data_IF_592270932602
#
_entry.id   IF_592270932602
#
_cell.length_a   1.000
_cell.length_b   1.000
_cell.length_c   1.000
_cell.angle_alpha   90.00
_cell.angle_beta   90.00
_cell.angle_gamma   90.00
#
_symmetry.space_group_name_H-M   'P 1'
#
loop_
_entity.id
_entity.type
_entity.pdbx_description
1 polymer ?
#
# COMPACT_ATOMS: atom_id res chain seq x y z
N UNK A 1 18.88 -3.03 -27.05
CA UNK A 1 18.30 -4.03 -25.55
C UNK A 1 17.32 -4.10 -26.43
N UNK A 2 16.96 -5.92 -26.28
CA UNK A 2 15.97 -6.47 -26.69
C UNK A 2 14.70 -5.41 -26.22
N UNK A 3 13.19 -5.08 -26.44
CA UNK A 3 12.31 -4.08 -25.84
C UNK A 3 11.98 -5.02 -24.67
N UNK A 4 11.78 -4.83 -23.46
CA UNK A 4 11.26 -5.81 -22.55
C UNK A 4 9.61 -6.08 -22.57
N UNK A 5 9.37 -7.09 -22.04
CA UNK A 5 7.80 -7.49 -22.73
C UNK A 5 7.19 -6.77 -21.65
N UNK A 6 5.74 -6.40 -22.26
CA UNK A 6 4.57 -5.07 -21.86
C UNK A 6 4.30 -5.33 -20.60
N UNK A 7 3.97 -4.14 -19.68
CA UNK A 7 2.86 -4.49 -18.29
C UNK A 7 1.53 -3.57 -18.60
N UNK A 8 0.67 -3.95 -18.04
CA UNK A 8 -0.33 -3.56 -17.38
C UNK A 8 -0.62 -2.93 -15.80
N UNK A 9 -0.89 -1.75 -16.15
CA UNK A 9 -0.88 -0.92 -14.06
C UNK A 9 -2.28 -0.59 -14.59
N UNK A 10 -3.16 -1.43 -13.56
CA UNK A 10 -4.35 -0.63 -13.20
C UNK A 10 -4.64 -0.20 -11.93
N UNK A 11 -4.75 1.48 -12.35
CA UNK A 11 -4.76 2.45 -11.10
C UNK A 11 -4.26 3.56 -11.49
N UNK A 12 -5.09 4.17 -11.93
CA UNK A 12 -3.83 5.95 -12.59
C UNK A 12 -4.04 6.46 -11.06
N UNK A 13 -3.97 6.53 -10.35
CA UNK A 13 -3.70 7.18 -9.13
C UNK A 13 -1.99 7.68 -8.99
N UNK A 14 -1.56 8.04 -7.80
CA UNK A 14 -0.22 8.79 -7.64
C UNK A 14 0.64 7.52 -8.02
N UNK A 15 0.59 6.15 -6.76
CA UNK A 15 1.56 5.18 -6.47
C UNK A 15 1.17 4.41 -7.97
N UNK A 16 0.23 3.77 -8.80
CA UNK A 16 0.17 3.38 -9.68
C UNK A 16 1.10 4.06 -10.61
N UNK A 17 0.36 5.25 -11.49
CA UNK A 17 1.10 6.33 -11.99
C UNK A 17 2.79 6.34 -11.57
N UNK A 18 2.97 6.38 -10.36
CA UNK A 18 4.91 6.33 -10.74
C UNK A 18 5.48 5.11 -10.55
N UNK A 19 4.65 3.91 -10.47
CA UNK A 19 5.45 2.70 -10.44
C UNK A 19 5.02 2.28 -12.38
N UNK A 20 4.51 2.82 -12.73
CA UNK A 20 4.66 2.44 -14.29
C UNK A 20 5.11 3.69 -15.14
N UNK A 21 5.75 4.60 -14.21
CA UNK A 21 6.64 5.42 -15.04
C UNK A 21 8.10 4.60 -14.73
N UNK A 22 7.96 3.73 -13.40
CA UNK A 22 9.60 3.49 -13.29
C UNK A 22 9.57 2.27 -14.16
N UNK A 23 8.54 1.30 -14.67
CA UNK A 23 8.50 0.12 -15.46
C UNK A 23 9.43 1.06 -16.82
N UNK A 24 8.60 2.22 -17.67
CA UNK A 24 7.95 2.55 -18.69
C UNK A 24 10.35 2.96 -18.39
N UNK A 25 10.37 4.15 -17.98
CA UNK A 25 11.84 4.07 -17.95
C UNK A 25 12.77 3.25 -17.81
N UNK A 26 12.53 1.99 -17.17
CA UNK A 26 13.59 0.52 -17.26
C UNK A 26 13.64 0.01 -18.77
N UNK A 27 12.80 0.42 -19.88
CA UNK A 27 12.46 0.21 -21.29
C UNK A 27 11.54 -0.94 -21.51
N UNK A 28 10.26 -0.52 -20.39
CA UNK A 28 9.14 -2.27 -20.81
C UNK A 28 8.13 -0.95 -20.74
N UNK A 29 7.30 -1.38 -22.64
CA UNK A 29 6.10 -0.90 -22.97
C UNK A 29 4.61 -0.81 -21.51
N UNK A 30 4.96 0.59 -21.05
CA UNK A 30 3.26 0.30 -19.76
C UNK A 30 2.54 0.60 -20.49
N UNK A 31 1.67 0.14 -20.13
CA UNK A 31 -0.40 0.55 -19.97
C UNK A 31 -0.60 0.48 -18.79
N UNK A 32 -0.97 2.12 -18.27
CA UNK A 32 -1.63 2.98 -17.19
C UNK A 32 -2.94 2.95 -17.63
N UNK A 33 -3.73 1.80 -16.94
CA UNK A 33 -5.02 1.73 -17.17
C UNK A 33 -5.81 2.09 -16.23
N UNK A 34 -6.81 3.52 -16.14
CA UNK A 34 -7.85 4.33 -15.33
C UNK A 34 -9.26 4.20 -15.27
N UNK A 35 -9.98 4.09 -14.77
CA UNK A 35 -11.55 3.98 -14.60
C UNK A 35 -12.05 4.80 -15.10
N UNK A 36 -11.78 6.14 -15.53
CA UNK A 36 -12.01 7.30 -15.68
C UNK A 36 -11.48 7.92 -17.08
N UNK A 37 -12.71 7.82 -18.29
CA UNK A 37 -12.22 8.13 -19.80
C UNK A 37 -11.86 9.60 -19.20
N UNK A 38 -12.38 10.34 -18.71
CA UNK A 38 -11.88 11.87 -19.19
C UNK A 38 -10.88 12.25 -18.31
N UNK A 39 -10.36 11.48 -17.09
CA UNK A 39 -8.78 11.68 -16.36
C UNK A 39 -7.88 11.32 -17.32
N UNK A 40 -8.06 9.67 -17.84
CA UNK A 40 -7.43 9.45 -18.49
C UNK A 40 -6.80 10.06 -20.30
N UNK A 41 -7.90 10.79 -20.80
CA UNK A 41 -7.47 11.75 -21.62
C UNK A 41 -6.73 12.81 -21.22
N UNK A 42 -7.38 13.58 -19.94
CA UNK A 42 -6.78 14.80 -19.75
C UNK A 42 -5.14 14.32 -19.32
N UNK A 43 -4.54 12.95 -18.95
CA UNK A 43 -3.67 12.55 -18.90
C UNK A 43 -2.92 12.20 -20.18
N UNK A 44 -3.27 12.35 -21.06
CA UNK A 44 -2.70 11.80 -22.99
C UNK A 44 -2.29 12.83 -23.35
N UNK A 45 -3.03 14.19 -23.14
CA UNK A 45 -3.20 15.32 -23.75
C UNK A 45 -1.40 16.03 -23.11
N UNK A 46 -1.91 16.23 -21.70
CA UNK A 46 -0.90 16.56 -20.91
C UNK A 46 0.37 16.06 -20.79
N UNK A 47 0.20 14.75 -20.72
CA UNK A 47 1.40 13.71 -21.10
C UNK A 47 2.02 14.00 -19.34
N UNK A 48 0.72 14.24 -18.41
CA UNK A 48 1.49 14.01 -16.83
C UNK A 48 -0.18 13.42 -16.61
N UNK A 49 -0.02 12.92 -14.88
CA UNK A 49 -1.05 12.97 -13.88
C UNK A 49 -1.26 13.90 -13.06
N UNK A 50 -1.24 15.16 -14.07
CA UNK A 50 -1.34 16.62 -12.85
C UNK A 50 -2.63 16.17 -11.81
N UNK A 51 -3.54 15.91 -11.40
CA UNK A 51 -4.41 15.20 -10.22
C UNK A 51 -3.93 14.73 -9.54
N UNK A 52 -2.64 14.09 -9.23
CA UNK A 52 -2.38 13.26 -8.44
C UNK A 52 -0.34 13.18 -8.50
N UNK A 53 -0.07 13.61 -9.17
CA UNK A 53 1.51 13.75 -9.23
C UNK A 53 1.86 14.91 -10.09
N UNK A 54 1.74 16.30 -9.83
CA UNK A 54 1.39 17.44 -10.33
C UNK A 54 3.54 17.51 -10.89
N UNK A 55 3.37 18.55 -11.77
CA UNK A 55 4.56 18.47 -12.46
C UNK A 55 5.52 17.65 -12.66
N UNK A 56 5.60 16.57 -13.17
CA UNK A 56 6.10 15.46 -13.85
C UNK A 56 5.52 14.81 -14.66
N UNK A 57 6.55 14.77 -16.29
CA UNK A 57 6.08 14.74 -17.47
C UNK A 57 6.37 12.42 -17.54
N UNK A 58 5.12 12.21 -18.00
CA UNK A 58 5.27 11.23 -18.89
C UNK A 58 6.62 10.59 -19.60
N UNK A 59 7.02 9.37 -19.57
CA UNK A 59 8.04 8.51 -20.00
C UNK A 59 7.16 8.10 -21.16
N UNK A 60 8.21 8.27 -22.73
CA UNK A 60 7.53 8.18 -23.97
C UNK A 60 6.81 6.69 -23.94
N UNK A 61 7.71 5.81 -23.48
CA UNK A 61 6.86 4.42 -23.85
C UNK A 61 5.79 4.59 -22.31
N UNK A 62 4.96 5.10 -21.71
CA UNK A 62 3.66 4.89 -21.62
C UNK A 62 3.11 5.56 -21.99
N UNK A 63 2.02 4.68 -22.14
CA UNK A 63 0.46 4.66 -22.62
C UNK A 63 -0.01 4.56 -21.92
N UNK A 64 -1.78 5.43 -21.93
CA UNK A 64 -2.68 5.35 -21.44
C UNK A 64 -4.20 5.24 -22.02
N UNK A 65 -4.66 3.66 -21.07
CA UNK A 65 -5.56 3.03 -21.58
C UNK A 65 -6.98 3.46 -20.23
N UNK A 66 -8.11 3.63 -21.19
CA UNK A 66 -9.60 3.57 -20.58
C UNK A 66 -10.15 2.12 -21.02
N UNK A 67 -10.05 1.64 -21.99
CA UNK A 67 -10.41 0.19 -22.30
C UNK A 67 -9.72 -0.46 -21.32
N UNK A 68 -10.39 -1.53 -20.47
CA UNK A 68 -9.66 -2.72 -19.46
C UNK A 68 -9.64 -3.64 -20.52
N UNK A 69 -10.31 -4.20 -21.08
CA UNK A 69 -9.78 -5.49 -21.81
C UNK A 69 -9.17 -5.15 -22.99
N UNK A 70 -8.69 -4.69 -23.38
CA UNK A 70 -7.58 -3.81 -24.30
C UNK A 70 -6.39 -3.67 -23.56
N UNK A 71 -5.97 -3.24 -22.54
CA UNK A 71 -4.98 -3.19 -21.83
C UNK A 71 -4.58 -4.36 -21.26
N UNK A 72 -5.65 -5.39 -20.85
CA UNK A 72 -5.38 -7.13 -20.61
C UNK A 72 -4.48 -7.45 -21.38
N UNK A 73 -5.30 -7.53 -22.74
CA UNK A 73 -4.46 -8.64 -23.66
C UNK A 73 -2.96 -7.35 -24.26
N UNK A 74 -2.95 -6.56 -23.71
CA UNK A 74 -1.16 -5.86 -24.04
C UNK A 74 -0.16 -6.74 -23.47
N UNK A 75 -0.76 -7.96 -22.19
CA UNK A 75 0.86 -7.57 -21.19
C UNK A 75 0.36 -9.09 -20.48
N UNK A 76 1.50 -10.16 -20.38
CA UNK A 76 1.62 -10.57 -19.39
C UNK A 76 1.17 -10.17 -18.07
N UNK A 77 1.70 -9.25 -17.88
CA UNK A 77 2.05 -8.71 -16.49
C UNK A 77 0.93 -7.65 -15.98
N UNK A 78 0.29 -8.18 -14.87
CA UNK A 78 -1.01 -6.83 -14.33
C UNK A 78 -0.51 -6.57 -13.19
N UNK A 79 -0.77 -5.41 -12.95
CA UNK A 79 0.07 -4.70 -11.79
C UNK A 79 -1.07 -4.32 -11.32
N UNK A 80 -1.83 -4.29 -10.19
CA UNK A 80 -2.92 -4.06 -9.24
C UNK A 80 -2.54 -3.09 -8.35
N UNK A 81 -3.05 -1.69 -8.74
CA UNK A 81 -2.97 -0.78 -7.86
C UNK A 81 -3.71 0.71 -7.45
N UNK A 82 -4.52 -0.59 -7.25
CA UNK A 82 -6.09 0.42 -6.67
C UNK A 82 -6.55 0.18 -5.10
N UNK A 83 -6.64 1.31 -4.55
CA UNK A 83 -7.07 1.42 -3.27
C UNK A 83 -7.94 0.22 -2.54
N UNK A 84 -7.77 -0.13 -1.77
CA UNK A 84 -8.00 -1.71 -1.23
C UNK A 84 -9.28 -2.34 -0.85
N UNK A 85 -9.98 -1.07 -0.72
CA UNK A 85 -11.74 -0.99 -1.26
C UNK A 85 -12.13 -1.40 -2.67
N UNK A 86 -11.46 -1.22 -3.31
CA UNK A 86 -11.75 -1.37 -5.00
C UNK A 86 -11.46 -2.51 -5.24
N UNK A 87 -10.49 -3.11 -4.77
CA UNK A 87 -9.57 -4.35 -5.16
C UNK A 87 -10.38 -5.49 -5.40
N UNK A 88 -11.33 -6.07 -5.18
CA UNK A 88 -12.25 -6.81 -5.04
C UNK A 88 -13.50 -6.82 -6.52
N UNK A 89 -13.50 -5.55 -6.51
CA UNK A 89 -14.58 -4.72 -7.74
C UNK A 89 -13.64 -5.00 -9.03
N UNK A 90 -12.23 -4.77 -8.70
CA UNK A 90 -11.58 -5.01 -10.28
C UNK A 90 -11.32 -6.66 -10.57
N UNK A 91 -10.53 -7.14 -9.54
CA UNK A 91 -10.64 -8.93 -9.48
C UNK A 91 -11.88 -9.53 -10.00
N UNK A 92 -13.14 -8.79 -9.91
CA UNK A 92 -14.25 -9.06 -10.70
C UNK A 92 -14.37 -8.42 -12.50
N UNK A 93 -13.46 -7.27 -12.47
CA UNK A 93 -13.94 -7.19 -13.87
C UNK A 93 -12.73 -7.77 -14.45
N UNK A 94 -11.65 -7.82 -13.92
CA UNK A 94 -10.68 -8.10 -14.96
C UNK A 94 -10.75 -9.93 -14.91
N UNK A 95 -11.38 -11.07 -14.44
CA UNK A 95 -11.70 -12.07 -14.12
C UNK A 95 -12.16 -12.86 -15.93
N UNK A 96 -12.96 -12.29 -16.96
CA UNK A 96 -13.65 -12.49 -17.88
C UNK A 96 -12.20 -12.03 -18.62
N UNK A 97 -11.46 -11.59 -18.82
CA UNK A 97 -9.99 -11.03 -19.47
C UNK A 97 -8.65 -12.12 -19.31
N UNK A 98 -9.27 -12.80 -18.30
CA UNK A 98 -7.77 -13.53 -17.79
C UNK A 98 -7.38 -14.42 -18.56
N UNK A 99 -6.55 -14.77 -19.08
CA UNK A 99 -5.19 -16.05 -20.05
C UNK A 99 -4.72 -16.96 -19.15
N UNK A 100 -4.31 -18.24 -19.21
CA UNK A 100 -3.18 -19.10 -18.81
C UNK A 100 -2.25 -18.18 -18.36
N UNK A 101 -1.73 -17.60 -19.80
CA UNK A 101 -0.44 -16.85 -19.34
C UNK A 101 0.13 -15.73 -18.84
N UNK A 102 -0.94 -14.90 -17.64
CA UNK A 102 -1.02 -13.74 -16.82
C UNK A 102 -0.54 -14.05 -15.62
N UNK A 103 -0.03 -13.15 -14.95
CA UNK A 103 0.94 -13.15 -13.56
C UNK A 103 0.28 -11.82 -13.10
N UNK A 104 0.04 -11.88 -11.77
CA UNK A 104 -0.59 -11.12 -11.29
C UNK A 104 0.31 -10.61 -9.82
N UNK A 105 0.52 -9.17 -10.03
CA UNK A 105 1.26 -8.81 -8.78
C UNK A 105 -0.02 -7.15 -8.29
N UNK A 106 0.34 -7.01 -6.98
CA UNK A 106 -0.24 -5.85 -6.35
C UNK A 106 0.60 -4.68 -5.53
N UNK A 107 0.53 -3.73 -6.03
CA UNK A 107 0.66 -2.83 -4.77
C UNK A 107 0.28 -2.23 -3.82
N UNK A 108 -1.33 -2.76 -4.01
CA UNK A 108 -2.18 -2.54 -3.10
C UNK A 108 -1.93 -2.69 -1.50
N UNK A 109 -1.81 -1.62 -0.73
CA UNK A 109 -1.40 -1.92 0.86
C UNK A 109 -2.54 -2.02 1.60
N UNK A 110 -3.61 -3.07 1.67
CA UNK A 110 -4.72 -2.98 2.57
C UNK A 110 -4.95 -4.55 2.90
N UNK A 111 -6.34 -4.24 3.50
CA UNK A 111 -7.05 -5.71 4.00
C UNK A 111 -8.47 -5.47 3.20
N UNK A 112 -8.98 -6.84 2.78
CA UNK A 112 -10.46 -6.72 2.01
C UNK A 112 -11.44 -6.07 2.95
N UNK A 113 -12.27 -5.20 2.25
CA UNK A 113 -13.00 -4.20 3.20
C UNK A 113 -13.98 -5.37 3.91
N UNK A 114 -14.73 -4.77 4.83
CA UNK A 114 -14.98 -5.34 5.90
C UNK A 114 -14.93 -6.91 6.70
N UNK A 115 -14.42 -7.72 5.61
CA UNK A 115 -13.94 -9.13 5.90
C UNK A 115 -12.47 -8.90 7.03
N UNK A 116 -11.46 -8.11 6.47
CA UNK A 116 -10.71 -7.89 7.18
C UNK A 116 -9.43 -9.36 6.80
N UNK A 117 -9.82 -9.68 5.42
CA UNK A 117 -9.16 -10.96 4.71
C UNK A 117 -7.64 -10.25 3.92
N UNK A 118 -6.99 -11.11 3.48
CA UNK A 118 -5.56 -10.86 2.66
C UNK A 118 -5.91 -10.76 1.45
N UNK A 119 -5.15 -9.93 0.71
CA UNK A 119 -6.00 -9.87 -0.51
C UNK A 119 -5.44 -10.97 -1.14
N UNK A 120 -4.29 -11.76 -1.07
CA UNK A 120 -3.98 -12.86 -1.70
C UNK A 120 -5.31 -13.92 -1.35
N UNK A 121 -5.81 -14.30 -0.33
CA UNK A 121 -6.66 -14.72 -0.47
C UNK A 121 -8.02 -14.61 -0.71
N UNK A 122 -8.07 -13.35 -1.05
CA UNK A 122 -9.65 -12.18 -2.45
C UNK A 122 -9.40 -13.05 -3.72
N UNK A 123 -7.75 -12.96 -4.36
CA UNK A 123 -7.31 -13.79 -5.54
C UNK A 123 -7.43 -14.96 -5.57
N UNK A 124 -7.62 -15.39 -4.12
CA UNK A 124 -7.51 -17.29 -4.68
C UNK A 124 -8.71 -17.84 -4.69
N UNK A 125 -9.68 -17.14 -3.94
CA UNK A 125 -11.05 -17.77 -4.16
C UNK A 125 -11.45 -16.98 -5.26
N UNK A 126 -11.39 -15.61 -5.78
CA UNK A 126 -12.09 -15.42 -6.87
C UNK A 126 -11.41 -15.62 -8.11
N UNK A 127 -10.34 -15.92 -8.38
CA UNK A 127 -9.39 -16.39 -9.38
C UNK A 127 -8.90 -17.85 -9.62
N UNK A 128 -9.04 -18.22 -8.77
CA UNK A 128 -7.85 -19.56 -8.59
C UNK A 128 -6.69 -19.34 -8.26
N UNK A 129 -6.32 -20.56 -7.91
CA UNK A 129 -4.28 -20.72 -7.60
C UNK A 129 -3.55 -20.92 -8.97
N UNK A 130 -4.10 -21.07 -9.95
CA UNK A 130 -3.90 -21.03 -11.18
C UNK A 130 -2.80 -20.36 -12.14
N UNK A 131 -2.90 -19.07 -11.44
CA UNK A 131 -2.10 -17.95 -11.68
C UNK A 131 -0.59 -17.48 -10.66
N UNK A 132 0.69 -17.16 -11.43
CA UNK A 132 1.65 -16.69 -9.98
C UNK A 132 1.07 -15.47 -9.76
N UNK A 133 1.20 -15.53 -8.66
CA UNK A 133 1.00 -14.01 -7.65
C UNK A 133 2.43 -13.01 -7.00
N UNK A 134 2.31 -12.09 -7.18
CA UNK A 134 3.56 -11.11 -6.53
C UNK A 134 2.76 -10.17 -5.68
N UNK A 135 3.48 -9.33 -4.75
CA UNK A 135 3.09 -8.24 -3.95
C UNK A 135 4.69 -7.33 -3.84
N UNK A 136 4.33 -6.01 -4.36
CA UNK A 136 4.67 -5.05 -4.20
C UNK A 136 4.69 -4.33 -2.77
N UNK A 137 6.07 -4.53 -1.75
CA UNK A 137 5.33 -3.32 -0.10
C UNK A 137 6.88 -2.91 0.19
N UNK A 138 6.97 -1.76 0.48
CA UNK A 138 8.17 -0.77 1.21
C UNK A 138 8.11 0.73 0.85
N UNK A 139 9.08 1.30 1.47
CA UNK A 139 9.23 2.52 1.89
C UNK A 139 9.36 3.31 0.18
N UNK A 140 8.18 4.06 0.07
CA UNK A 140 7.92 4.15 -1.23
C UNK A 140 7.17 5.34 -1.44
N UNK A 141 7.30 6.75 -1.77
CA UNK A 141 6.43 7.47 -1.78
C UNK A 141 6.54 7.71 -3.68
N UNK A 142 5.15 8.12 -4.14
CA UNK A 142 4.85 8.09 -4.96
C UNK A 142 5.29 8.97 -6.20
N UNK A 143 5.54 10.08 -5.38
CA UNK A 143 6.11 11.49 -5.98
C UNK A 143 8.02 11.61 -6.07
N UNK A 144 8.16 10.69 -5.05
CA UNK A 144 9.71 10.60 -5.08
C UNK A 144 10.57 9.85 -6.04
N UNK A 145 9.48 8.39 -6.16
CA UNK A 145 9.43 7.53 -7.20
C UNK A 145 9.44 8.04 -8.61
N UNK A 146 8.34 8.60 -8.93
CA UNK A 146 7.92 9.42 -9.88
C UNK A 146 9.15 10.29 -10.42
N UNK A 147 10.08 10.97 -9.24
CA UNK A 147 10.89 11.76 -9.52
C UNK A 147 12.65 10.87 -10.00
N UNK A 148 12.23 9.76 -9.98
CA UNK A 148 13.50 9.21 -10.25
C UNK A 148 14.76 9.03 -8.83
N UNK A 149 14.08 9.51 -7.38
CA UNK A 149 14.83 9.35 -6.52
C UNK A 149 15.21 8.07 -6.27
N UNK A 150 16.50 8.03 -5.32
CA UNK A 150 16.52 6.69 -4.92
C UNK A 150 15.45 6.16 -4.08
N UNK A 151 15.20 5.03 -3.89
CA UNK A 151 13.61 4.24 -3.18
C UNK A 151 14.51 2.68 -3.07
N UNK A 152 13.80 2.19 -2.23
CA UNK A 152 13.79 0.55 -2.16
C UNK A 152 12.79 0.36 -2.10
N UNK A 153 11.98 -0.91 -1.99
CA UNK A 153 11.16 -1.77 -2.29
C UNK A 153 11.25 -3.65 -2.06
N UNK A 154 10.53 -3.73 -1.21
CA UNK A 154 10.41 -5.59 -1.42
C UNK A 154 9.45 -6.02 -2.38
N UNK A 155 9.53 -7.25 -3.40
CA UNK A 155 8.93 -7.83 -3.75
C UNK A 155 8.42 -9.51 -3.26
N UNK A 156 7.71 -10.40 -3.41
CA UNK A 156 7.62 -11.17 -2.65
C UNK A 156 6.25 -12.10 -3.54
N UNK A 157 6.78 -13.26 -3.96
CA UNK A 157 5.93 -13.94 -4.70
C UNK A 157 5.64 -15.86 -4.08
N UNK A 158 4.79 -15.95 -4.63
CA UNK A 158 4.34 -17.73 -4.31
C UNK A 158 4.84 -18.74 -5.75
N UNK A 159 5.59 -17.74 -6.49
CA UNK A 159 6.28 -18.36 -7.79
C UNK A 159 7.70 -17.67 -7.86
N UNK A 160 8.96 -18.08 -7.79
CA UNK A 160 10.10 -17.95 -7.23
C UNK A 160 10.92 -17.31 -8.84
N UNK A 161 10.55 -17.71 -10.00
CA UNK A 161 10.55 -17.42 -11.28
C UNK A 161 10.23 -16.54 -12.09
N UNK A 162 8.73 -16.12 -11.58
CA UNK A 162 7.93 -15.06 -11.52
C UNK A 162 8.84 -13.60 -10.70
N UNK A 163 8.99 -14.00 -9.61
CA UNK A 163 9.80 -12.63 -8.60
C UNK A 163 10.97 -12.51 -9.20
N UNK A 164 12.01 -13.77 -9.67
CA UNK A 164 13.23 -13.19 -10.01
C UNK A 164 13.21 -12.00 -11.89
N UNK A 165 12.06 -12.62 -12.50
CA UNK A 165 12.30 -12.20 -13.69
C UNK A 165 11.25 -10.89 -13.74
N UNK A 166 10.33 -10.77 -12.82
CA UNK A 166 9.72 -9.08 -12.16
C UNK A 166 10.57 -8.11 -11.68
N UNK A 167 11.69 -8.86 -11.05
CA UNK A 167 12.23 -8.24 -10.21
C UNK A 167 13.58 -7.99 -11.20
N UNK A 168 14.22 -8.11 -12.46
CA UNK A 168 14.63 -7.62 -13.29
C UNK A 168 14.29 -6.58 -14.08
N UNK A 169 13.09 -6.47 -14.44
CA UNK A 169 12.31 -5.62 -14.89
C UNK A 169 12.47 -4.04 -14.47
N UNK A 170 11.74 -4.48 -12.90
CA UNK A 170 11.14 -3.20 -12.56
C UNK A 170 12.54 -2.46 -11.60
N UNK A 171 13.75 -3.65 -11.29
CA UNK A 171 14.77 -3.35 -10.72
C UNK A 171 16.07 -1.82 -11.39
N UNK A 172 15.87 -0.81 -11.02
CA UNK A 172 17.26 0.32 -11.21
C UNK A 172 18.24 0.21 -10.82
N UNK A 173 19.38 -0.16 -11.06
CA UNK A 173 20.54 0.04 -10.24
C UNK A 173 20.77 1.49 -9.49
N UNK A 174 20.69 2.21 -9.91
CA UNK A 174 20.82 3.82 -9.59
C UNK A 174 19.94 4.61 -8.92
N UNK A 175 18.56 3.90 -8.99
CA UNK A 175 17.32 4.90 -8.51
C UNK A 175 16.49 4.14 -7.43
N UNK A 176 16.56 2.83 -8.07
CA UNK A 176 14.90 2.06 -7.52
C UNK A 176 15.55 0.37 -7.32
N UNK A 177 15.77 0.12 -5.93
CA UNK A 177 16.83 -1.07 -5.46
C UNK A 177 15.29 -2.57 -5.37
N UNK A 178 14.96 -3.13 -5.76
CA UNK A 178 14.04 -4.24 -5.39
C UNK A 178 14.64 -5.96 -4.53
N UNK A 179 14.17 -6.00 -3.75
CA UNK A 179 14.63 -6.85 -2.83
C UNK A 179 13.40 -8.42 -3.01
N UNK A 180 14.19 -9.59 -2.89
CA UNK A 180 13.03 -10.71 -3.36
C UNK A 180 13.15 -11.25 -1.78
N UNK A 181 11.53 -11.29 -1.50
CA UNK A 181 11.30 -12.10 -0.40
C UNK A 181 10.12 -13.27 -0.80
N UNK A 182 10.35 -14.59 0.57
CA UNK A 182 9.89 -15.46 0.01
C UNK A 182 8.25 -15.38 0.99
N UNK A 183 8.12 -14.28 1.73
CA UNK A 183 7.20 -14.23 2.43
C UNK A 183 6.01 -13.38 2.20
N UNK A 184 4.96 -13.59 1.42
CA UNK A 184 4.11 -12.89 0.85
C UNK A 184 3.05 -12.55 2.33
N UNK A 185 2.81 -12.87 2.83
CA UNK A 185 2.03 -13.04 3.49
C UNK A 185 2.62 -11.40 5.00
N UNK A 186 4.36 -11.74 5.21
CA UNK A 186 4.59 -10.53 6.15
C UNK A 186 4.88 -9.10 5.21
N UNK A 187 4.76 -9.66 3.61
CA UNK A 187 5.08 -7.81 2.87
C UNK A 187 3.47 -7.66 2.88
N UNK A 188 2.42 -8.31 2.92
CA UNK A 188 1.34 -7.48 2.75
C UNK A 188 1.24 -7.23 4.00
N UNK A 189 1.16 -7.59 4.83
CA UNK A 189 0.21 -7.12 6.34
C UNK A 189 1.41 -6.03 6.91
N UNK A 190 2.22 -5.91 6.79
CA UNK A 190 3.88 -4.83 6.64
C UNK A 190 3.27 -3.66 6.65
N UNK A 191 2.79 -3.38 5.15
CA UNK A 191 2.04 -2.53 3.94
C UNK A 191 0.69 -2.15 5.02
N UNK A 192 -0.09 -3.14 4.77
CA UNK A 192 -1.58 -3.04 5.20
C UNK A 192 -1.57 -2.35 6.52
N UNK A 193 -1.09 -2.59 7.72
CA UNK A 193 -1.24 -2.20 9.16
C UNK A 193 -0.69 -1.20 9.07
N UNK A 194 0.94 -0.76 8.53
CA UNK A 194 1.43 0.34 8.85
C UNK A 194 0.55 1.60 8.72
N UNK A 195 -0.34 1.93 8.12
CA UNK A 195 -1.26 3.05 7.74
C UNK A 195 -2.02 3.39 9.04
N UNK A 196 -2.20 2.64 9.94
CA UNK A 196 -3.06 2.74 11.27
C UNK A 196 -2.21 3.02 12.28
N UNK A 197 -0.97 2.43 12.53
CA UNK A 197 -0.08 3.12 13.44
C UNK A 197 0.33 4.52 13.29
N UNK A 198 0.59 4.38 11.86
CA UNK A 198 1.24 6.03 11.29
C UNK A 198 -0.07 7.23 12.05
N UNK A 199 -1.32 6.72 11.81
CA UNK A 199 -2.54 7.41 12.30
C UNK A 199 -2.11 7.74 13.68
N UNK A 200 -2.47 6.65 14.50
CA UNK A 200 -1.79 6.99 15.66
C UNK A 200 -0.68 7.85 16.06
N UNK A 201 0.69 7.77 15.38
CA UNK A 201 1.65 8.51 15.10
C UNK A 201 1.92 9.75 15.04
N UNK A 202 0.63 10.76 13.99
CA UNK A 202 0.23 11.51 13.67
C UNK A 202 -0.89 11.95 15.03
N UNK A 203 -1.67 11.45 15.42
CA UNK A 203 -2.22 11.94 16.99
C UNK A 203 -1.64 12.37 17.79
N UNK A 204 -0.69 11.31 18.12
CA UNK A 204 0.34 11.99 18.87
C UNK A 204 0.92 13.46 18.76
N UNK A 205 1.54 13.49 17.69
CA UNK A 205 2.42 14.71 17.42
C UNK A 205 1.12 15.66 16.89
N UNK A 206 0.48 15.68 16.97
CA UNK A 206 -0.86 16.52 16.71
C UNK A 206 -1.18 17.24 18.03
N UNK A 207 -0.96 16.22 19.25
CA UNK A 207 -1.50 17.16 20.36
C UNK A 207 -0.27 17.47 21.22
N UNK A 208 0.88 17.43 20.91
CA UNK A 208 2.59 18.31 20.57
C UNK A 208 3.25 16.96 21.69
N UNK A 209 2.93 15.43 21.93
CA UNK A 209 3.89 14.47 22.60
C UNK A 209 5.37 14.24 22.27
N UNK A 210 5.51 14.85 20.99
CA UNK A 210 6.98 14.99 20.20
C UNK A 210 7.54 13.62 20.12
N UNK A 211 8.92 13.36 19.50
CA UNK A 211 9.34 12.48 18.63
C UNK A 211 9.52 11.26 19.77
N UNK A 212 9.91 11.43 20.69
CA UNK A 212 9.85 10.26 22.06
C UNK A 212 8.58 9.64 21.84
N UNK A 213 7.93 9.93 21.99
CA UNK A 213 6.16 9.38 21.78
C UNK A 213 5.93 8.83 20.94
N UNK A 214 6.19 9.40 19.23
CA UNK A 214 6.20 8.90 17.93
C UNK A 214 7.36 7.96 18.03
N UNK A 215 8.14 7.68 18.50
CA UNK A 215 9.37 6.45 18.41
C UNK A 215 8.70 5.07 19.40
N UNK A 216 8.42 5.47 20.09
CA UNK A 216 7.88 4.36 21.21
C UNK A 216 6.37 3.73 20.91
N UNK A 217 5.89 4.83 19.79
CA UNK A 217 4.21 4.24 18.95
C UNK A 217 5.11 3.51 17.96
N UNK A 218 6.15 3.78 16.96
CA UNK A 218 6.59 2.88 15.76
C UNK A 218 7.24 1.55 16.13
N UNK A 219 8.26 1.48 17.62
CA UNK A 219 8.25 0.59 17.89
C UNK A 219 7.52 -0.31 18.43
N UNK A 220 6.34 0.18 19.81
CA UNK A 220 5.18 -0.69 19.77
C UNK A 220 4.53 -1.58 18.56
N UNK A 221 3.97 -0.44 16.89
CA UNK A 221 3.09 -0.77 16.60
C UNK A 221 4.22 -1.99 15.36
N UNK A 222 4.90 -2.13 15.33
CA UNK A 222 5.71 -2.96 14.84
C UNK A 222 6.01 -4.43 15.39
N UNK A 223 5.83 -4.51 16.72
CA UNK A 223 5.15 -5.49 17.58
C UNK A 223 4.45 -6.01 17.43
N UNK A 224 3.03 -5.51 17.17
CA UNK A 224 1.96 -5.58 16.86
C UNK A 224 1.52 -6.37 15.61
N UNK A 225 2.29 -5.68 14.86
CA UNK A 225 2.15 -5.77 12.89
C UNK A 225 2.69 -7.44 13.09
N UNK A 226 3.89 -7.88 13.78
CA UNK A 226 4.56 -9.12 14.08
C UNK A 226 3.86 -9.81 14.58
N UNK A 227 3.36 -9.63 15.87
CA UNK A 227 2.56 -10.76 16.54
C UNK A 227 1.22 -11.23 15.70
N UNK A 228 0.46 -9.85 15.10
CA UNK A 228 -0.04 -10.38 13.96
C UNK A 228 0.20 -11.62 13.14
N UNK A 229 0.93 -11.03 12.56
CA UNK A 229 1.50 -11.38 11.12
C UNK A 229 2.56 -13.13 11.85
N UNK A 230 2.95 -13.10 12.52
CA UNK A 230 3.20 -14.77 13.42
C UNK A 230 1.88 -15.66 13.46
N UNK A 231 0.83 -15.51 14.26
CA UNK A 231 -0.39 -15.79 14.04
C UNK A 231 -1.02 -16.26 12.94
N UNK A 232 -0.90 -16.10 11.46
CA UNK A 232 -1.01 -15.90 10.74
C UNK A 232 0.22 -16.67 9.52
N UNK A 233 0.65 -16.97 10.00
CA UNK A 233 2.19 -18.20 9.08
C UNK A 233 3.17 -16.68 8.87
N UNK A 234 3.55 -15.78 8.86
CA UNK A 234 3.91 -14.76 8.06
C UNK A 234 5.86 -15.17 9.07
N UNK A 235 6.83 -14.63 8.29
CA UNK A 235 8.20 -14.95 9.11
C UNK A 235 8.81 -13.85 9.66
N UNK A 236 8.96 -13.85 11.11
CA UNK A 236 9.06 -12.60 11.90
C UNK A 236 10.12 -11.53 11.15
N UNK A 237 11.12 -12.08 10.93
CA UNK A 237 12.14 -11.33 10.02
C UNK A 237 11.76 -10.72 8.95
N UNK A 238 10.35 -10.60 8.37
CA UNK A 238 10.06 -10.04 7.42
C UNK A 238 9.54 -8.38 7.63
N UNK A 239 9.22 -8.23 9.15
CA UNK A 239 8.75 -7.43 9.72
C UNK A 239 10.06 -5.96 9.86
N UNK A 240 11.21 -6.45 10.28
CA UNK A 240 12.32 -6.06 10.15
C UNK A 240 12.84 -5.23 8.71
N UNK A 241 12.09 -5.88 7.45
CA UNK A 241 13.15 -5.24 6.52
C UNK A 241 12.09 -4.21 5.81
N UNK A 242 11.86 -3.14 4.59
CA UNK A 242 11.25 -2.69 4.19
C UNK A 242 9.84 -2.52 4.46
N UNK A 243 9.53 -3.82 3.85
CA UNK A 243 7.91 -3.71 4.11
C UNK A 243 7.30 -3.78 5.35
N UNK A 244 7.88 -3.68 6.56
CA UNK A 244 7.48 -3.68 7.58
C UNK A 244 8.22 -2.31 8.35
N UNK A 245 9.37 -2.45 9.30
CA UNK A 245 9.73 -1.28 9.83
C UNK A 245 10.34 0.00 8.53
N UNK A 246 10.86 -0.74 7.40
CA UNK A 246 11.28 0.69 6.53
C UNK A 246 10.34 1.59 6.05
N UNK A 247 9.11 1.01 5.61
CA UNK A 247 7.95 1.72 5.22
C UNK A 247 6.89 2.18 6.32
N UNK A 248 6.78 1.45 7.77
CA UNK A 248 6.33 2.26 9.17
C UNK A 248 6.79 3.90 9.29
N UNK A 249 8.16 3.17 9.51
CA UNK A 249 9.39 4.71 9.47
C UNK A 249 9.25 6.07 8.97
N UNK A 250 8.89 5.69 7.37
CA UNK A 250 8.65 6.42 6.66
C UNK A 250 7.39 7.04 6.52
N UNK A 251 6.42 6.33 6.89
CA UNK A 251 5.18 6.86 6.85
C UNK A 251 4.61 7.22 8.39
N UNK A 252 5.10 7.09 9.34
CA UNK A 252 5.02 8.06 10.50
C UNK A 252 6.00 9.13 10.97
N UNK A 253 6.97 9.58 9.99
CA UNK A 253 7.71 10.71 9.97
C UNK A 253 7.67 11.57 8.77
N UNK A 254 6.69 11.21 7.94
CA UNK A 254 6.78 12.07 7.03
C UNK A 254 5.68 12.61 6.61
N UNK A 255 5.66 13.84 6.47
CA UNK A 255 3.99 14.76 6.31
C UNK A 255 3.42 13.85 4.34
N UNK A 256 4.08 13.69 3.33
CA UNK A 256 4.11 12.78 2.40
C UNK A 256 2.71 11.78 2.56
N UNK A 257 2.91 11.40 3.49
CA UNK A 257 2.06 10.06 4.52
C UNK A 257 1.07 11.38 4.84
N UNK A 258 -0.41 10.69 3.93
CA UNK A 258 -1.45 10.90 3.64
C UNK A 258 -2.21 10.34 5.50
N UNK A 259 -1.53 9.16 5.77
CA UNK A 259 -2.39 8.72 6.92
C UNK A 259 -1.77 9.78 8.14
N UNK A 260 -0.40 9.75 8.33
CA UNK A 260 0.40 10.29 9.42
C UNK A 260 -0.49 12.14 9.33
N UNK A 261 -0.77 12.84 8.19
CA UNK A 261 -1.41 13.78 8.18
C UNK A 261 -3.04 13.97 8.53
N UNK A 262 -3.48 12.99 8.35
CA UNK A 262 -4.54 12.83 8.64
C UNK A 262 -4.71 12.44 10.55
N UNK A 263 -4.11 11.76 11.07
CA UNK A 263 -3.65 11.66 12.46
C UNK A 263 -3.47 13.17 13.28
N UNK A 264 -2.54 13.72 12.60
CA UNK A 264 -2.37 15.17 13.43
C UNK A 264 -3.50 15.84 13.26
N UNK A 265 -4.16 16.07 12.30
CA UNK A 265 -5.89 16.76 12.75
C UNK A 265 -6.50 16.05 13.34
N UNK A 266 -6.58 14.64 13.25
CA UNK A 266 -7.54 14.44 14.82
C UNK A 266 -6.89 14.55 15.89
N UNK A 267 -5.35 14.65 15.97
CA UNK A 267 -5.21 14.91 17.49
C UNK A 267 -5.16 16.21 17.64
N UNK A 268 -4.71 17.24 16.53
CA UNK A 268 -5.40 18.96 17.03
C UNK A 268 -7.30 19.08 17.13
N UNK A 269 -7.65 18.05 17.19
CA UNK A 269 -9.24 18.01 17.20
C UNK A 269 -10.50 18.16 16.27
N UNK A 270 -10.14 17.93 15.14
CA UNK A 270 -10.68 17.89 14.10
C UNK A 270 -11.43 16.45 13.78
N UNK A 271 -12.58 16.59 13.52
CA UNK A 271 -13.69 15.11 13.46
C UNK A 271 -12.89 14.48 12.08
N UNK A 272 -13.14 12.98 12.11
CA UNK A 272 -12.44 12.46 10.97
C UNK A 272 -12.76 13.14 9.48
N UNK A 273 -14.15 13.02 9.57
CA UNK A 273 -14.90 13.92 8.10
C UNK A 273 -14.12 14.91 7.55
N UNK A 274 -14.01 15.92 8.62
CA UNK A 274 -13.31 17.01 8.14
C UNK A 274 -11.81 16.40 7.73
N UNK A 275 -10.93 15.79 8.55
CA UNK A 275 -9.55 15.20 8.26
C UNK A 275 -9.57 14.54 6.94
N UNK A 276 -10.72 14.26 6.49
CA UNK A 276 -10.72 13.07 4.86
C UNK A 276 -10.48 14.74 4.01
N UNK A 277 -12.08 15.22 4.51
CA UNK A 277 -12.07 16.08 3.21
C UNK A 277 -11.08 16.91 2.85
N UNK A 278 -10.04 17.74 4.05
CA UNK A 278 -8.74 18.63 3.67
C UNK A 278 -7.77 17.85 3.33
N UNK A 279 -7.75 16.27 3.24
CA UNK A 279 -6.75 15.81 2.33
C UNK A 279 -7.29 15.33 1.13
N UNK A 280 -8.69 15.18 0.71
CA UNK A 280 -8.48 15.19 -0.55
C UNK A 280 -8.87 14.08 -1.02
N UNK A 281 -8.42 13.19 -0.96
CA UNK A 281 -7.75 11.83 -1.22
C UNK A 281 -7.74 10.71 -0.22
N UNK A 282 -8.02 9.51 -0.70
CA UNK A 282 -7.98 8.17 -0.35
C UNK A 282 -7.16 7.90 1.18
N UNK A 283 -7.55 7.64 2.31
CA UNK A 283 -6.69 7.73 3.81
C UNK A 283 -7.15 6.25 3.88
N UNK A 284 -6.03 5.51 3.33
CA UNK A 284 -6.22 3.90 3.36
C UNK A 284 -6.08 3.39 5.21
N UNK A 285 -5.48 4.00 5.96
CA UNK A 285 -5.80 3.90 7.43
C UNK A 285 -6.74 3.87 7.68
N UNK A 286 -7.92 4.60 7.72
CA UNK A 286 -8.87 4.70 8.41
C UNK A 286 -9.78 3.67 7.74
N UNK A 287 -9.71 3.11 6.68
CA UNK A 287 -10.71 1.81 6.50
C UNK A 287 -10.11 0.57 7.10
N UNK A 288 -8.24 0.96 6.72
CA UNK A 288 -7.33 -0.70 7.22
C UNK A 288 -7.99 -0.47 8.58
N UNK A 289 -8.09 0.32 9.50
CA UNK A 289 -8.38 0.09 10.98
C UNK A 289 -9.25 -0.81 11.50
N UNK A 290 -10.96 -0.52 10.71
CA UNK A 290 -11.42 -1.24 11.06
C UNK A 290 -11.12 -3.03 10.65
N UNK A 291 -10.31 -2.95 9.12
CA UNK A 291 -10.57 -4.21 8.75
C UNK A 291 -9.16 -5.11 9.90
N UNK A 292 -7.96 -4.17 10.42
CA UNK A 292 -6.89 -4.88 10.97
C UNK A 292 -7.67 -5.21 12.04
N UNK A 293 -8.59 -4.47 12.84
CA UNK A 293 -8.73 -4.53 14.36
C UNK A 293 -9.92 -5.83 14.14
N UNK A 294 -10.55 -5.95 12.80
CA UNK A 294 -11.24 -7.47 12.51
C UNK A 294 -10.81 -9.06 12.82
N UNK A 295 -9.39 -8.46 11.88
CA UNK A 295 -8.15 -9.62 11.61
C UNK A 295 -7.84 -10.38 13.17
N UNK A 296 -7.16 -8.99 13.64
CA UNK A 296 -6.91 -9.25 14.98
C UNK A 296 -7.68 -9.98 16.17
N UNK A 297 -8.83 -9.52 16.18
CA UNK A 297 -10.29 -10.17 16.91
C UNK A 297 -10.53 -11.94 16.60
N UNK A 298 -10.66 -12.06 14.78
CA UNK A 298 -10.49 -13.72 14.50
C UNK A 298 -9.30 -14.44 14.89
N UNK A 299 -7.83 -13.56 15.14
CA UNK A 299 -6.68 -14.59 14.88
C UNK A 299 -6.29 -14.55 16.87
N UNK A 300 -7.58 -13.73 17.79
CA UNK A 300 -7.19 -13.62 19.19
C UNK A 300 -5.90 -13.11 19.50
N UNK A 301 -5.32 -12.03 18.99
CA UNK A 301 -4.25 -11.07 18.96
C UNK A 301 -4.46 -9.86 19.21
N UNK A 302 -3.97 -9.59 20.70
CA UNK A 302 -4.21 -8.30 21.14
C UNK A 302 -2.95 -7.38 20.73
N UNK A 303 -4.25 -6.25 19.65
CA UNK A 303 -3.41 -5.30 18.92
C UNK A 303 -3.97 -3.78 19.67
N UNK A 304 -3.62 -3.71 20.83
CA UNK A 304 -3.61 -2.47 21.64
C UNK A 304 -3.64 -0.59 20.81
N UNK A 305 -2.64 -0.47 20.04
CA UNK A 305 -2.46 0.36 19.20
C UNK A 305 -3.50 0.94 18.11
N UNK A 306 -4.18 -0.77 17.21
CA UNK A 306 -4.99 -0.76 16.56
C UNK A 306 -6.12 -0.78 17.14
N UNK A 307 -6.15 -1.23 18.53
CA UNK A 307 -7.73 -1.61 19.27
C UNK A 307 -8.00 0.29 19.34
N UNK A 308 -7.18 1.16 20.13
CA UNK A 308 -7.29 2.40 20.35
C UNK A 308 -7.63 3.34 18.95
N UNK A 309 -6.95 3.28 17.93
CA UNK A 309 -7.24 3.57 16.65
C UNK A 309 -8.73 3.60 16.25
N UNK A 310 -8.90 2.38 16.55
CA UNK A 310 -9.98 1.31 16.20
C UNK A 310 -11.65 2.41 16.89
N UNK A 311 -11.31 2.60 18.06
CA UNK A 311 -11.89 3.32 18.91
C UNK A 311 -12.24 4.66 19.10
N UNK A 312 -11.15 5.19 18.53
CA UNK A 312 -11.27 6.77 18.05
C UNK A 312 -12.21 6.86 16.66
N UNK A 313 -11.75 6.15 15.79
CA UNK A 313 -12.28 6.31 14.55
C UNK A 313 -13.75 6.06 14.23
N UNK A 314 -14.45 4.61 14.96
CA UNK A 314 -15.24 4.22 14.79
C UNK A 314 -16.50 3.91 15.97
N UNK A 315 -16.01 4.12 17.44
CA UNK A 315 -16.61 4.05 18.02
C UNK A 315 -16.68 5.66 19.00
N UNK A 316 -15.93 6.65 18.63
CA UNK A 316 -16.74 7.99 19.05
C UNK A 316 -15.79 8.53 20.51
N UNK A 317 -14.28 7.02 20.80
CA UNK A 317 -13.55 8.12 21.86
C UNK A 317 -12.85 9.06 21.92
N UNK A 318 -12.56 9.64 22.77
CA UNK A 318 -11.45 10.96 22.42
C UNK A 318 -10.55 10.68 22.47
N UNK A 319 -9.76 11.58 21.39
CA UNK A 319 -8.47 10.94 20.93
C UNK A 319 -7.03 11.17 22.17
N UNK A 320 -8.16 12.37 23.02
CA UNK A 320 -6.93 12.29 24.40
C UNK A 320 -7.09 11.30 25.16
N UNK A 321 -7.94 10.62 25.81
CA UNK A 321 -8.30 9.58 26.34
C UNK A 321 -7.41 8.30 25.69
N UNK A 322 -7.31 8.22 24.30
CA UNK A 322 -6.45 7.36 23.97
C UNK A 322 -5.25 6.86 23.80
N UNK A 323 -4.49 8.12 24.29
CA UNK A 323 -3.74 8.62 24.57
C UNK A 323 -3.10 8.19 25.93
N UNK A 324 -3.67 8.65 26.44
CA UNK A 324 -3.69 8.06 28.33
C UNK A 324 -3.81 6.58 28.69
N UNK A 325 -4.53 6.30 27.60
CA UNK A 325 -4.73 5.15 27.90
C UNK A 325 -3.67 3.70 27.21
N UNK A 326 -2.81 4.46 26.14
CA UNK A 326 -1.85 3.83 25.52
C UNK A 326 -0.34 4.06 26.17
N UNK A 327 -0.16 4.75 27.21
CA UNK A 327 1.05 5.31 27.86
C UNK A 327 0.04 5.29 29.19
N UNK A 328 -0.64 4.78 30.12
CA UNK A 328 -1.14 4.58 31.10
C UNK A 328 -1.21 3.09 31.79
N UNK A 329 -0.68 1.97 30.58
CA UNK A 329 -0.93 0.56 30.25
C UNK A 329 0.18 0.63 31.40
N UNK A 330 -0.27 -1.43 32.10
CA UNK A 330 0.53 -1.96 33.47
C UNK A 330 1.65 -1.80 32.54
N UNK A 331 2.65 -2.08 33.57
CA UNK A 331 3.98 -2.38 33.50
C UNK A 331 3.97 -3.89 33.10
N UNK A 332 4.34 -3.90 31.50
CA UNK A 332 4.76 -5.63 31.37
C UNK A 332 6.48 -4.89 31.03
N UNK A 333 7.34 -6.35 30.58
CA UNK A 333 8.50 -6.62 30.23
C UNK A 333 8.74 -6.50 28.72
N UNK A 334 9.62 -5.61 28.36
CA UNK A 334 10.25 -5.48 26.75
C UNK A 334 10.09 -6.86 25.96
#
# INVERSE_FOLDING_TARGET
MQPQSPITVLGAGSYGTALAMSFSRNGSPTYLWGHSPTHIEQMRLERQNRRFLPDIVFPEELHLEDDLAQSLHRSQDILIVVPSHAFNEILAKIRPHLQPHHRLIWATKGLERNTGRLLQTVVEEQLGTNYPLAVLSGPTFAKELAQGLPTAITLASNNEQFALEFQARIHCSKHFRVYVNSDMIGVQLGGAIKNVIAIGAGISDGMGFGANARTALITRGIAEISRLGVSLGANPNTFMGMSGLGDLVLTCTDNQSRNRRFGLMLGEGLNAQMAMDNIGQVVEGFYNTKEAYLLAQRQGVEMPITEQIYQVLFCGKNAQDVVRSLLGRERKGE
#
